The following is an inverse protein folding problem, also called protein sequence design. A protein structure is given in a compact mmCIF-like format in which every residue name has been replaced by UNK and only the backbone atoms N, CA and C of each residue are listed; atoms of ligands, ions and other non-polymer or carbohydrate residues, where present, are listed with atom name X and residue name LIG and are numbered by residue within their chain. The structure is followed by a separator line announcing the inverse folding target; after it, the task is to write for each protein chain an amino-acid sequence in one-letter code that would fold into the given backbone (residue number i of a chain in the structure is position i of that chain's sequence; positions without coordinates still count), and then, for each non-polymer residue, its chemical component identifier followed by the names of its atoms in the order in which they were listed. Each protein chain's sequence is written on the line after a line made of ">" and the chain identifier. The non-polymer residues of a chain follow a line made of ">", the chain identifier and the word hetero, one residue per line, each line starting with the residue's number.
data_IF_399366949756
#
_entry.id   IF_399366949756
#
_cell.length_a   1.000
_cell.length_b   1.000
_cell.length_c   1.000
_cell.angle_alpha   90.00
_cell.angle_beta   90.00
_cell.angle_gamma   90.00
#
_symmetry.space_group_name_H-M   'P 1'
#
loop_
_entity.id
_entity.type
_entity.pdbx_description
1 polymer ?
#
# COMPACT_ATOMS: atom_id res chain seq x y z
N UNK A 1 -25.54 -5.36 -13.27
CA UNK A 1 -24.56 -4.97 -12.26
C UNK A 1 -24.44 -5.02 -10.68
N UNK A 2 -23.67 -6.28 -10.22
CA UNK A 2 -23.42 -6.30 -9.23
C UNK A 2 -22.72 -4.70 -8.59
N UNK A 3 -22.85 -4.54 -6.97
CA UNK A 3 -21.81 -3.73 -6.95
C UNK A 3 -20.38 -4.20 -6.99
N UNK A 4 -19.39 -3.14 -6.43
CA UNK A 4 -17.71 -3.38 -6.37
C UNK A 4 -18.18 -4.26 -4.62
N UNK A 5 -17.36 -5.25 -4.75
CA UNK A 5 -16.84 -5.63 -3.50
C UNK A 5 -16.18 -4.89 -2.48
N UNK A 6 -16.78 -5.12 -1.47
CA UNK A 6 -15.97 -4.33 -0.69
C UNK A 6 -15.31 -5.14 0.68
N UNK A 7 -13.94 -4.41 1.36
CA UNK A 7 -13.43 -5.37 2.05
C UNK A 7 -14.63 -5.57 3.05
N UNK A 8 -14.69 -7.18 4.09
CA UNK A 8 -15.55 -6.87 5.51
C UNK A 8 -15.09 -5.69 6.39
N UNK A 9 -16.45 -5.73 6.90
CA UNK A 9 -16.97 -4.37 7.84
C UNK A 9 -15.61 -4.40 9.09
N UNK A 10 -15.88 -5.85 9.49
CA UNK A 10 -14.80 -6.32 11.06
C UNK A 10 -13.38 -6.47 10.31
N UNK A 11 -12.84 -6.29 9.09
CA UNK A 11 -11.43 -5.80 8.97
C UNK A 11 -10.66 -5.32 10.12
N UNK A 12 -9.04 -6.00 10.09
CA UNK A 12 -8.26 -4.62 10.37
C UNK A 12 -7.66 -3.92 9.76
N UNK A 13 -7.20 -2.54 10.19
CA UNK A 13 -6.48 -2.51 9.17
C UNK A 13 -4.82 -3.14 8.32
N UNK A 14 -4.61 -4.61 9.60
CA UNK A 14 -3.49 -5.56 8.72
C UNK A 14 -4.56 -6.38 7.68
N UNK A 15 -5.59 -7.13 7.68
CA UNK A 15 -6.37 -7.28 6.96
C UNK A 15 -6.67 -6.69 5.94
N UNK A 16 -6.92 -4.71 5.85
CA UNK A 16 -7.28 -4.14 4.55
C UNK A 16 -5.60 -3.93 3.78
N UNK A 17 -4.65 -4.29 4.60
CA UNK A 17 -3.25 -3.73 4.05
C UNK A 17 -3.08 -5.72 3.27
N UNK A 18 -3.33 -7.02 3.84
CA UNK A 18 -3.02 -7.83 3.50
C UNK A 18 -3.99 -8.24 1.80
N UNK A 19 -4.80 -7.43 2.10
CA UNK A 19 -5.59 -7.41 0.46
C UNK A 19 -5.34 -6.61 -0.36
N UNK A 20 -4.69 -5.07 -0.03
CA UNK A 20 -4.11 -4.65 -1.15
C UNK A 20 -2.81 -5.20 -1.47
N UNK A 21 -2.07 -5.82 -0.93
CA UNK A 21 -0.64 -6.53 -1.61
C UNK A 21 -1.01 -7.54 -2.19
N UNK A 22 -2.42 -8.31 -1.90
CA UNK A 22 -2.95 -9.78 -2.59
C UNK A 22 -3.00 -8.79 -3.74
N UNK A 23 -4.23 -7.88 -3.68
CA UNK A 23 -4.51 -7.08 -5.32
C UNK A 23 -3.54 -6.73 -6.52
N UNK A 24 -2.56 -6.28 -5.75
CA UNK A 24 -1.52 -5.85 -6.44
C UNK A 24 -0.69 -7.19 -7.18
N UNK A 25 -0.42 -8.56 -6.43
CA UNK A 25 0.09 -9.49 -6.62
C UNK A 25 -0.86 -10.47 -7.73
N UNK A 26 -1.98 -10.28 -7.94
CA UNK A 26 -2.61 -10.57 -8.86
C UNK A 26 -3.70 -9.82 -9.81
N UNK A 27 -3.20 -8.22 -9.77
CA UNK A 27 -3.56 -7.59 -10.88
C UNK A 27 -4.80 -7.14 -11.01
N UNK A 28 -5.62 -7.17 -9.26
CA UNK A 28 -6.63 -7.39 -9.48
C UNK A 28 -7.55 -6.40 -9.07
N UNK A 29 -8.24 -5.37 -10.19
CA UNK A 29 -8.24 -3.93 -9.50
C UNK A 29 -9.30 -3.85 -8.67
N UNK A 30 -10.84 -4.51 -9.03
CA UNK A 30 -12.08 -4.63 -7.86
C UNK A 30 -11.58 -4.97 -6.65
N UNK A 31 -10.54 -6.11 -6.08
CA UNK A 31 -10.22 -5.93 -4.74
C UNK A 31 -9.12 -5.11 -4.31
N UNK A 32 -8.08 -4.44 -5.21
CA UNK A 32 -8.09 -3.33 -5.00
C UNK A 32 -9.11 -2.35 -3.99
N UNK A 33 -9.62 -1.60 -4.97
CA UNK A 33 -10.43 -0.22 -5.17
C UNK A 33 -11.15 -0.74 -3.85
N UNK A 34 -11.39 -2.38 -3.56
CA UNK A 34 -12.52 -2.77 -2.33
C UNK A 34 -12.03 -2.32 -1.39
N UNK A 35 -10.88 -1.59 -1.08
CA UNK A 35 -9.94 -1.63 0.48
C UNK A 35 -9.59 0.29 0.40
N UNK A 36 -9.96 0.97 -0.45
CA UNK A 36 -9.93 2.21 -0.55
C UNK A 36 -10.90 2.57 0.04
N UNK A 37 -11.42 3.77 1.00
CA UNK A 37 -12.39 4.68 1.09
C UNK A 37 -13.65 5.63 0.33
N UNK A 38 -14.82 5.90 0.33
CA UNK A 38 -15.43 6.46 -0.60
C UNK A 38 -14.88 8.20 -0.47
N UNK A 39 -13.92 8.30 0.35
CA UNK A 39 -13.66 9.74 0.69
C UNK A 39 -13.30 10.65 -0.65
N UNK A 40 -13.20 12.00 -1.19
CA UNK A 40 -12.57 12.35 -1.72
C UNK A 40 -11.38 13.11 -1.63
N UNK A 41 -10.95 12.82 -0.68
CA UNK A 41 -9.41 13.05 -0.48
C UNK A 41 -8.53 12.13 -0.53
N UNK A 42 -9.21 10.93 -0.51
CA UNK A 42 -8.49 9.91 -0.58
C UNK A 42 -6.89 9.94 -1.55
N UNK A 43 -5.49 9.67 -1.19
CA UNK A 43 -4.93 9.92 -2.18
C UNK A 43 -3.86 9.14 -2.89
N UNK A 44 -2.69 8.76 -3.63
CA UNK A 44 -2.11 7.70 -3.84
C UNK A 44 -0.96 8.59 -4.49
N UNK A 45 -0.08 7.89 -4.26
CA UNK A 45 1.57 8.31 -5.02
C UNK A 45 2.25 7.17 -5.33
N UNK A 46 2.40 6.69 -6.54
CA UNK A 46 3.69 6.09 -6.88
C UNK A 46 4.62 6.33 -7.03
N UNK A 47 6.01 5.32 -6.64
CA UNK A 47 7.23 5.90 -6.84
C UNK A 47 7.66 6.96 -7.69
N UNK A 48 8.37 7.98 -7.38
CA UNK A 48 8.29 8.90 -8.63
C UNK A 48 7.35 10.06 -9.24
N UNK A 49 5.89 9.30 -9.15
CA UNK A 49 5.13 10.02 -9.01
C UNK A 49 4.29 11.44 -9.15
N UNK A 50 3.06 11.87 -10.00
CA UNK A 50 2.17 12.47 -9.13
C UNK A 50 1.19 12.61 -8.20
N UNK A 51 1.07 13.01 -7.70
CA UNK A 51 -0.35 12.85 -6.33
C UNK A 51 -1.36 12.47 -6.93
N UNK A 52 -2.49 11.33 -6.93
CA UNK A 52 -3.51 11.08 -7.34
C UNK A 52 -4.42 11.19 -6.29
N UNK A 53 -5.84 11.93 -6.70
CA UNK A 53 -6.40 12.22 -5.35
C UNK A 53 -7.77 11.86 -5.93
N UNK A 54 -8.81 10.85 -5.10
CA UNK A 54 -9.66 10.39 -5.33
C UNK A 54 -10.09 8.90 -5.79
N UNK A 55 -10.84 7.99 -5.67
CA UNK A 55 -11.07 6.91 -6.03
C UNK A 55 -10.92 6.85 -7.57
N UNK A 56 -11.61 7.47 -8.36
CA UNK A 56 -11.59 7.33 -9.70
C UNK A 56 -9.85 7.50 -10.54
N UNK A 57 -9.04 8.59 -9.89
CA UNK A 57 -7.72 8.57 -10.26
C UNK A 57 -7.02 7.41 -9.53
N UNK A 58 -7.32 7.28 -8.68
CA UNK A 58 -6.72 5.90 -8.18
C UNK A 58 -6.72 4.81 -8.93
N UNK A 59 -8.01 4.41 -9.29
CA UNK A 59 -8.20 3.36 -9.84
C UNK A 59 -7.62 3.51 -11.41
N UNK A 60 -7.93 4.71 -12.09
CA UNK A 60 -7.28 5.00 -13.71
C UNK A 60 -5.68 4.35 -13.43
N UNK A 61 -4.99 5.12 -12.56
CA UNK A 61 -3.21 4.83 -12.04
C UNK A 61 -3.51 3.39 -11.98
N UNK A 62 -4.07 2.53 -11.01
CA UNK A 62 -3.36 1.48 -10.81
C UNK A 62 -4.21 0.45 -12.13
N UNK A 63 -5.05 0.51 -12.80
CA UNK A 63 -5.62 0.35 -13.93
C UNK A 63 -4.35 -0.11 -15.48
N UNK A 64 -3.39 1.27 -15.52
CA UNK A 64 -2.45 1.75 -16.28
C UNK A 64 -1.48 0.61 -15.75
N UNK A 65 -0.97 0.38 -14.23
CA UNK A 65 -0.08 -0.25 -13.95
C UNK A 65 -0.43 -2.12 -14.33
N UNK A 66 -1.66 -2.27 -14.01
CA UNK A 66 -2.02 -3.73 -14.13
C UNK A 66 -2.35 -4.11 -15.54
N UNK A 67 -2.39 -3.47 -16.91
CA UNK A 67 -1.95 -3.63 -18.42
C UNK A 67 -1.36 -4.02 -18.31
N UNK A 68 0.50 -3.85 -17.55
CA UNK A 68 1.58 -4.41 -17.62
C UNK A 68 1.54 -5.70 -16.96
N UNK A 69 0.31 -6.06 -16.33
CA UNK A 69 0.73 -7.28 -15.61
C UNK A 69 0.67 -7.15 -14.11
N UNK A 70 0.23 -8.41 -13.42
CA UNK A 70 0.90 -7.98 -11.69
C UNK A 70 2.36 -7.82 -11.30
N UNK A 71 2.12 -6.93 -10.25
CA UNK A 71 3.25 -7.01 -9.46
C UNK A 71 3.50 -7.63 -8.23
N UNK A 72 5.12 -8.26 -8.94
CA UNK A 72 5.35 -8.92 -7.34
C UNK A 72 5.91 -8.60 -6.19
N UNK A 73 4.97 -7.78 -5.77
CA UNK A 73 5.22 -6.80 -4.37
C UNK A 73 4.81 -7.59 -3.04
N UNK A 74 5.93 -7.23 -1.90
CA UNK A 74 5.63 -8.18 -0.64
C UNK A 74 5.90 -6.92 0.51
N UNK A 75 5.17 -6.95 1.32
CA UNK A 75 5.24 -5.70 2.36
C UNK A 75 6.41 -6.78 3.20
N UNK A 76 7.60 -6.20 3.47
CA UNK A 76 8.79 -6.49 3.87
C UNK A 76 8.94 -6.38 5.56
N UNK A 77 9.13 -5.05 5.79
CA UNK A 77 9.02 -4.54 6.79
C UNK A 77 8.10 -3.21 7.49
N UNK A 78 7.53 -3.61 8.69
CA UNK A 78 6.00 -2.93 8.54
C UNK A 78 6.14 -2.34 10.27
N UNK A 79 6.51 -1.11 10.16
CA UNK A 79 6.15 -0.34 11.24
C UNK A 79 4.77 0.30 11.58
N UNK A 80 3.95 -0.39 12.56
CA UNK A 80 2.29 0.48 12.27
C UNK A 80 2.12 1.44 14.01
N UNK A 81 1.62 2.01 13.65
CA UNK A 81 1.22 3.26 15.08
C UNK A 81 -0.26 3.12 14.65
N UNK A 82 -1.10 2.44 15.66
CA UNK A 82 -2.84 2.14 15.55
C UNK A 82 -3.10 3.21 17.05
N UNK A 83 -4.46 4.02 16.53
CA UNK A 83 -5.22 4.86 17.74
C UNK A 83 -6.39 4.00 17.56
N UNK A 84 -7.32 4.27 18.52
CA UNK A 84 -9.07 3.72 18.01
C UNK A 84 -9.71 3.60 16.40
N UNK A 85 -9.12 4.94 16.24
CA UNK A 85 -10.09 5.23 14.85
C UNK A 85 -8.88 5.48 13.80
N UNK A 86 -7.72 5.36 13.64
CA UNK A 86 -6.86 5.64 12.93
C UNK A 86 -5.58 4.55 13.20
N UNK A 87 -5.53 4.43 11.67
CA UNK A 87 -3.47 3.07 11.76
C UNK A 87 -2.41 3.81 11.02
N UNK A 88 -1.47 4.27 11.22
CA UNK A 88 -0.47 4.01 9.73
C UNK A 88 0.40 3.08 9.80
N UNK A 89 0.58 2.58 8.91
CA UNK A 89 1.95 1.29 8.51
C UNK A 89 2.66 2.18 7.92
N UNK A 90 4.25 2.24 7.98
CA UNK A 90 5.11 2.42 7.00
C UNK A 90 5.61 1.27 6.77
N UNK A 91 6.00 1.10 5.70
CA UNK A 91 6.71 -0.40 4.68
C UNK A 91 7.44 0.10 4.21
N UNK A 92 8.26 -1.14 4.21
CA UNK A 92 9.25 -1.12 3.04
C UNK A 92 8.75 -2.25 2.38
N UNK A 93 8.40 -1.89 0.97
CA UNK A 93 8.09 -2.93 -0.22
C UNK A 93 9.04 -3.60 -1.14
N UNK A 94 9.46 -4.97 -0.77
CA UNK A 94 10.87 -5.37 -2.12
C UNK A 94 9.49 -5.96 -3.30
N UNK A 95 10.05 -5.34 -4.16
CA UNK A 95 9.31 -5.80 -5.92
C UNK A 95 10.53 -6.19 -6.63
N UNK A 96 9.76 -7.81 -7.12
CA UNK A 96 10.64 -8.44 -8.10
C UNK A 96 10.08 -7.90 -8.76
N UNK A 97 11.40 -7.80 -10.30
CA UNK A 97 11.21 -7.16 -11.58
C UNK A 97 11.76 -8.21 -12.21
N UNK A 98 11.44 -8.02 -13.39
CA UNK A 98 11.92 -8.29 -14.76
C UNK A 98 13.06 -7.66 -15.26
N UNK A 99 14.47 -8.02 -15.22
CA UNK A 99 15.56 -7.19 -15.76
C UNK A 99 16.43 -7.99 -15.73
N UNK A 100 18.01 -7.18 -16.20
CA UNK A 100 19.42 -7.74 -16.55
C UNK A 100 19.38 -9.21 -17.32
N UNK A 101 20.73 -9.73 -17.24
CA UNK A 101 21.01 -10.94 -17.96
C UNK A 101 20.73 -11.54 -17.05
N UNK A 102 20.37 -11.77 -15.83
CA UNK A 102 20.40 -12.85 -14.67
C UNK A 102 18.38 -13.09 -14.39
N UNK A 103 17.96 -12.54 -15.10
CA UNK A 103 16.52 -12.67 -15.00
C UNK A 103 15.51 -11.70 -14.45
N UNK A 104 16.27 -11.57 -12.68
CA UNK A 104 15.37 -11.20 -12.06
C UNK A 104 15.86 -9.91 -10.90
N UNK A 105 15.34 -8.73 -10.77
CA UNK A 105 15.90 -7.73 -9.96
C UNK A 105 15.07 -7.58 -8.77
N UNK A 106 15.62 -7.41 -7.92
CA UNK A 106 15.19 -6.38 -6.27
C UNK A 106 15.13 -5.68 -6.58
N UNK A 107 13.83 -4.41 -6.57
CA UNK A 107 13.39 -3.03 -6.11
C UNK A 107 13.00 -2.94 -5.14
N UNK A 108 12.75 -1.76 -3.98
CA UNK A 108 12.64 -1.67 -3.07
C UNK A 108 11.78 -0.03 -3.09
N UNK A 109 10.48 0.01 -2.49
CA UNK A 109 9.91 1.57 -1.97
C UNK A 109 9.46 1.25 -0.78
N UNK A 110 9.36 2.18 -0.90
CA UNK A 110 9.30 3.21 1.20
C UNK A 110 8.00 3.47 1.18
N UNK A 111 7.34 3.12 1.87
CA UNK A 111 5.88 3.59 1.82
C UNK A 111 4.66 3.88 2.69
N UNK A 112 3.96 4.93 2.75
CA UNK A 112 3.44 5.15 4.90
C UNK A 112 1.69 4.64 3.90
N UNK A 113 1.37 3.73 4.44
CA UNK A 113 -0.16 3.43 4.19
C UNK A 113 -1.17 3.80 5.35
N UNK A 114 -1.92 4.57 4.82
CA UNK A 114 -2.82 5.59 6.19
C UNK A 114 -4.58 4.66 5.70
N UNK A 115 -4.98 4.32 7.11
CA UNK A 115 -6.61 3.58 7.24
C UNK A 115 -6.99 4.67 8.34
N UNK A 116 -8.07 4.68 7.56
CA UNK A 116 -9.34 5.03 8.70
C UNK A 116 -10.59 4.27 8.84
N UNK A 117 -10.81 3.78 10.67
CA UNK A 117 -12.05 3.34 10.67
C UNK A 117 -13.28 4.13 10.11
N UNK A 118 -13.85 3.61 8.99
CA UNK A 118 -15.31 4.15 8.58
C UNK A 118 -16.00 3.10 8.89
N UNK A 119 -17.63 4.05 8.80
CA UNK A 119 -19.05 3.16 8.76
C UNK A 119 -18.85 2.29 8.21
N UNK A 120 -18.27 2.01 7.29
CA UNK A 120 -18.17 0.87 6.10
C UNK A 120 -17.02 0.34 6.91
N UNK A 121 -16.21 0.27 7.85
CA UNK A 121 -15.20 -0.54 8.45
C UNK A 121 -14.19 -0.29 7.97
N UNK A 122 -12.82 -0.32 8.72
CA UNK A 122 -11.15 -0.30 7.88
C UNK A 122 -11.04 0.36 6.38
N UNK A 123 -10.71 1.37 5.77
CA UNK A 123 -10.33 1.95 4.99
C UNK A 123 -9.26 2.30 4.44
N UNK A 124 -8.61 1.83 3.33
CA UNK A 124 -7.15 2.87 3.36
C UNK A 124 -7.59 4.19 2.68
N UNK A 125 -6.70 5.06 3.51
CA UNK A 125 -7.39 6.80 2.95
C UNK A 125 -6.27 7.35 2.08
N UNK A 126 -4.62 6.76 1.97
CA UNK A 126 -3.51 7.33 1.72
C UNK A 126 -2.67 5.51 1.76
N UNK A 127 -2.08 5.73 0.45
CA UNK A 127 -0.62 5.36 -0.02
C UNK A 127 0.46 6.00 -0.26
N UNK A 128 1.16 6.04 0.17
CA UNK A 128 2.69 7.09 -0.38
C UNK A 128 3.80 6.28 -0.40
N UNK A 129 4.50 6.32 -2.00
CA UNK A 129 5.41 5.36 -2.12
C UNK A 129 6.46 6.25 -2.78
N UNK A 130 7.56 6.10 -2.45
CA UNK A 130 9.11 6.49 -2.61
C UNK A 130 9.83 5.88 -2.95
N UNK A 131 11.14 5.96 -3.79
CA UNK A 131 11.96 5.06 -4.09
C UNK A 131 12.77 4.65 -2.96
N UNK A 132 12.84 3.46 -3.00
CA UNK A 132 13.57 2.73 -1.75
C UNK A 132 15.03 2.52 -2.34
N UNK A 133 16.26 3.18 -2.19
CA UNK A 133 17.91 3.33 -2.66
C UNK A 133 18.38 2.61 -1.12
N UNK A 134 19.22 1.82 -1.66
CA UNK A 134 20.06 1.42 -0.63
C UNK A 134 20.45 2.04 0.62
N UNK A 135 20.43 3.36 0.57
CA UNK A 135 21.06 4.71 1.30
C UNK A 135 19.71 4.84 1.75
N UNK A 136 18.28 4.86 1.48
CA UNK A 136 17.19 4.95 2.11
C UNK A 136 16.48 3.88 2.76
N UNK A 137 17.03 2.85 2.70
CA UNK A 137 16.64 1.66 3.22
C UNK A 137 17.15 1.52 4.78
N UNK A 138 17.81 2.43 4.91
CA UNK A 138 18.81 2.03 6.35
C UNK A 138 17.94 2.51 7.32
N UNK A 139 17.68 2.17 8.01
CA UNK A 139 16.98 2.49 9.38
C UNK A 139 17.38 2.75 10.71
N UNK A 140 17.68 4.30 10.95
CA UNK A 140 18.09 4.49 12.28
C UNK A 140 17.06 4.33 13.56
N UNK A 141 17.01 3.85 14.04
CA UNK A 141 16.22 4.26 15.34
C UNK A 141 17.11 4.40 16.87
N UNK A 142 16.07 4.92 17.65
CA UNK A 142 17.01 5.59 18.84
C UNK A 142 17.10 3.96 19.94
N UNK A 143 18.18 3.53 20.64
CA UNK A 143 18.03 2.92 21.02
C UNK A 143 17.28 3.15 22.52
N UNK A 144 16.67 1.34 22.66
CA UNK A 144 15.81 1.26 23.90
C UNK A 144 16.16 1.90 24.80
N UNK A 145 16.19 2.95 25.63
CA UNK A 145 16.41 2.96 27.43
C UNK A 145 16.33 2.29 28.21
N UNK A 146 17.61 1.49 28.47
CA UNK A 146 17.51 0.41 29.33
C UNK A 146 17.92 1.12 30.36
N UNK A 147 16.65 1.15 31.60
CA UNK A 147 17.03 1.55 33.03
C UNK A 147 17.58 0.55 33.72
N UNK A 148 18.61 0.99 34.46
CA UNK A 148 19.27 -0.11 35.21
C UNK A 148 18.97 0.48 36.96
#
# INVERSE_FOLDING_TARGET
>A
MPPPLKAPLHSSPDDIEAQFYEALQQADIEKLMAVWSDEEEVACVHPGGPRMVGAAAIRASFEAIFASGAIDVQPDNVRRLHTHSSAVHHVVERVRVPGGVEGTQIAHAIVTNVYLKTEQGWRMVMHHASPGMARELQEIAEAPSTLH
#
